data_IF_777938227295
#
_entry.id   IF_777938227295
#
_cell.length_a   1.000
_cell.length_b   1.000
_cell.length_c   1.000
_cell.angle_alpha   90.00
_cell.angle_beta   90.00
_cell.angle_gamma   90.00
#
_symmetry.space_group_name_H-M   'P 1'
#
loop_
_entity.id
_entity.type
_entity.pdbx_description
1 polymer ?
#
# COMPACT_ATOMS: atom_id res chain seq x y z
N UNK A 1 5.75 -8.01 18.00
CA UNK A 1 6.55 -7.01 18.34
C UNK A 1 7.23 -6.90 19.52
N UNK A 2 6.75 -7.76 20.77
CA UNK A 2 7.13 -7.60 22.00
C UNK A 2 8.57 -8.16 22.45
N UNK A 3 8.63 -9.37 21.40
CA UNK A 3 9.91 -10.10 21.18
C UNK A 3 11.18 -9.31 20.56
N UNK A 4 10.98 -8.40 19.85
CA UNK A 4 11.82 -7.98 19.21
C UNK A 4 12.21 -6.39 19.88
N UNK A 5 10.94 -5.86 20.62
CA UNK A 5 11.69 -4.43 21.15
C UNK A 5 12.74 -4.50 21.49
N UNK A 6 13.49 -3.48 22.14
CA UNK A 6 14.60 -3.16 22.66
C UNK A 6 14.02 -1.70 23.77
N UNK A 7 13.75 -2.28 25.19
CA UNK A 7 13.22 -1.90 26.18
C UNK A 7 14.25 -0.98 27.00
N UNK A 8 15.33 -0.97 26.48
CA UNK A 8 16.26 -0.50 27.31
C UNK A 8 16.51 1.02 26.62
N UNK A 9 16.13 1.41 25.17
CA UNK A 9 16.20 2.38 24.75
C UNK A 9 14.86 3.39 24.93
N UNK A 10 15.08 4.44 24.74
CA UNK A 10 13.84 5.55 25.00
C UNK A 10 12.65 5.02 23.50
N UNK A 11 11.80 4.83 24.01
CA UNK A 11 10.91 4.21 22.94
C UNK A 11 9.84 3.60 23.44
N UNK A 12 8.56 3.78 22.47
CA UNK A 12 7.12 3.38 22.74
C UNK A 12 6.60 2.26 21.80
N UNK A 13 6.62 1.49 22.06
CA UNK A 13 5.68 0.04 21.74
C UNK A 13 3.75 0.07 21.69
N UNK A 14 3.93 1.10 19.87
CA UNK A 14 2.79 1.33 19.37
C UNK A 14 1.90 0.66 18.48
N UNK A 15 0.58 0.58 18.55
CA UNK A 15 0.02 0.24 17.22
C UNK A 15 -1.17 1.09 16.92
N UNK A 16 -1.33 1.69 15.77
CA UNK A 16 -1.72 2.35 15.79
C UNK A 16 -2.61 2.39 14.28
N UNK A 17 -3.60 2.39 14.34
CA UNK A 17 -5.15 1.96 13.61
C UNK A 17 -5.59 3.32 12.52
N UNK A 18 -5.62 3.60 10.99
CA UNK A 18 -5.83 3.94 10.46
C UNK A 18 -7.08 3.62 9.34
N UNK A 19 -7.76 4.02 8.73
CA UNK A 19 -9.34 3.95 8.08
C UNK A 19 -8.65 2.92 6.93
N UNK A 20 -6.93 2.86 6.54
CA UNK A 20 -6.63 2.08 5.54
C UNK A 20 -5.20 1.83 5.71
N UNK A 21 -5.01 1.46 6.95
CA UNK A 21 -4.05 0.82 6.86
C UNK A 21 -3.29 0.80 8.87
N UNK A 22 -2.79 -0.36 9.04
CA UNK A 22 -1.88 -0.50 10.64
C UNK A 22 -0.56 0.15 10.42
N UNK A 23 -0.11 0.89 11.23
CA UNK A 23 1.25 1.21 11.81
C UNK A 23 1.41 0.85 13.03
N UNK A 24 2.41 0.00 12.81
CA UNK A 24 3.23 -0.81 14.14
C UNK A 24 4.57 -0.37 14.04
N UNK A 25 4.88 0.49 15.44
CA UNK A 25 6.27 1.34 15.96
C UNK A 25 6.92 0.59 17.15
N UNK A 26 7.89 0.08 17.17
CA UNK A 26 8.94 -0.70 18.06
C UNK A 26 10.77 -0.20 18.41
N UNK A 27 10.14 0.20 19.56
CA UNK A 27 11.94 0.38 19.79
C UNK A 27 12.86 -0.15 19.67
N UNK A 28 14.16 0.43 19.47
CA UNK A 28 15.18 -0.07 18.91
C UNK A 28 15.03 -0.57 17.42
N UNK A 29 16.69 -0.74 16.82
CA UNK A 29 16.78 -1.44 15.52
C UNK A 29 16.70 -2.46 15.30
N UNK A 30 16.73 -3.15 13.45
CA UNK A 30 16.56 -4.41 13.34
C UNK A 30 18.01 -5.17 13.88
N UNK A 31 18.11 -6.57 14.22
CA UNK A 31 18.79 -7.33 14.45
C UNK A 31 19.51 -8.26 13.26
N UNK A 32 18.30 -7.75 12.09
CA UNK A 32 18.57 -8.39 10.55
C UNK A 32 18.43 -7.81 9.94
N UNK A 33 19.01 -7.65 8.46
CA UNK A 33 19.37 -6.88 7.44
C UNK A 33 17.58 -6.81 7.17
N UNK A 34 17.13 -6.08 6.51
CA UNK A 34 15.45 -5.89 5.86
C UNK A 34 15.60 -6.97 4.75
N UNK A 35 16.12 -6.69 3.97
CA UNK A 35 16.59 -8.28 2.94
C UNK A 35 16.43 -9.70 3.47
N UNK A 36 16.87 -10.08 4.56
CA UNK A 36 16.79 -11.22 5.04
C UNK A 36 15.28 -10.91 5.48
N UNK A 37 14.65 -10.17 6.55
CA UNK A 37 13.87 -10.51 6.95
C UNK A 37 12.61 -10.55 6.16
N UNK A 38 12.56 -10.02 4.93
CA UNK A 38 11.37 -10.33 3.72
C UNK A 38 11.63 -11.92 3.21
N UNK A 39 12.72 -12.38 3.36
CA UNK A 39 13.30 -13.63 2.69
C UNK A 39 12.54 -14.59 3.65
N UNK A 40 12.71 -14.41 4.98
CA UNK A 40 12.35 -15.19 6.03
C UNK A 40 13.25 -16.21 6.21
N UNK A 41 13.33 -17.13 7.39
CA UNK A 41 13.91 -18.41 7.33
C UNK A 41 15.00 -18.16 8.30
N UNK A 42 15.25 -17.08 8.72
CA UNK A 42 15.80 -16.57 10.16
C UNK A 42 14.95 -15.68 11.40
N UNK A 43 15.60 -15.93 12.77
CA UNK A 43 14.79 -15.10 13.37
C UNK A 43 16.09 -14.66 14.68
N UNK A 44 15.82 -13.36 14.54
CA UNK A 44 16.45 -13.07 16.16
C UNK A 44 16.02 -12.09 17.04
N UNK A 45 15.10 -12.50 18.05
CA UNK A 45 14.78 -11.93 19.08
C UNK A 45 15.41 -11.43 20.04
N UNK A 46 15.11 -10.01 20.18
CA UNK A 46 15.83 -9.32 21.51
C UNK A 46 15.83 -9.78 22.85
N UNK A 47 14.58 -10.08 23.01
CA UNK A 47 13.56 -10.83 24.39
C UNK A 47 13.38 -12.01 24.28
N UNK A 48 15.06 -12.88 24.71
CA UNK A 48 14.64 -14.35 24.21
C UNK A 48 13.68 -15.17 25.31
N UNK A 49 13.98 -14.97 26.06
CA UNK A 49 13.53 -15.50 27.79
C UNK A 49 11.65 -15.04 27.48
N UNK A 50 11.12 -13.99 27.09
CA UNK A 50 10.18 -13.78 26.59
C UNK A 50 9.40 -14.24 25.22
N UNK A 51 10.44 -14.45 24.35
CA UNK A 51 10.10 -15.74 22.94
C UNK A 51 9.82 -16.97 23.40
N UNK A 52 10.27 -17.51 24.68
CA UNK A 52 10.38 -18.86 25.10
C UNK A 52 8.98 -19.28 26.22
N UNK A 53 8.83 -18.29 26.84
CA UNK A 53 7.39 -18.37 27.41
C UNK A 53 6.37 -17.75 26.23
N UNK A 54 6.53 -17.31 25.21
CA UNK A 54 5.35 -17.29 23.62
C UNK A 54 5.22 -18.67 23.30
N UNK A 55 6.33 -19.45 23.53
CA UNK A 55 6.56 -20.55 22.89
C UNK A 55 5.81 -21.71 23.64
N UNK A 56 5.97 -21.47 24.80
CA UNK A 56 4.84 -22.49 26.29
C UNK A 56 3.41 -22.38 25.85
N UNK A 57 3.10 -21.49 25.16
CA UNK A 57 1.88 -20.95 25.02
C UNK A 57 0.84 -20.94 23.73
N UNK A 58 2.07 -21.75 22.79
CA UNK A 58 1.90 -21.98 21.23
C UNK A 58 1.93 -20.82 20.67
N UNK A 59 2.78 -19.77 20.84
CA UNK A 59 3.30 -18.48 19.88
C UNK A 59 4.64 -18.41 19.57
N UNK A 60 4.82 -17.93 18.08
CA UNK A 60 6.07 -17.37 17.80
C UNK A 60 7.32 -18.75 18.33
N UNK A 61 7.48 -19.61 16.75
CA UNK A 61 7.75 -20.74 16.79
C UNK A 61 9.49 -20.57 16.49
N UNK A 62 9.84 -19.37 16.13
CA UNK A 62 10.97 -19.05 16.22
C UNK A 62 11.81 -19.26 14.61
N UNK A 63 11.06 -19.46 13.59
CA UNK A 63 11.26 -20.14 11.87
C UNK A 63 11.94 -18.83 11.34
N UNK A 64 11.68 -17.61 11.37
CA UNK A 64 11.26 -16.69 10.62
C UNK A 64 10.38 -16.70 9.36
N UNK A 65 9.62 -17.53 9.76
CA UNK A 65 8.23 -17.00 9.09
C UNK A 65 7.58 -15.97 9.06
N UNK A 66 7.66 -15.45 10.74
CA UNK A 66 6.32 -14.24 10.39
C UNK A 66 6.25 -13.26 9.68
N UNK A 67 6.88 -12.87 8.93
CA UNK A 67 7.32 -11.65 8.39
C UNK A 67 6.79 -12.40 6.73
N UNK A 68 7.25 -13.04 6.42
CA UNK A 68 6.70 -13.94 4.96
C UNK A 68 5.27 -14.55 4.65
N UNK A 69 4.66 -14.96 6.50
CA UNK A 69 3.10 -15.25 6.22
C UNK A 69 2.55 -13.65 6.09
N UNK A 70 2.91 -12.87 6.78
CA UNK A 70 2.29 -11.27 6.19
C UNK A 70 2.54 -11.00 4.99
N UNK A 71 3.58 -11.21 4.30
CA UNK A 71 3.41 -10.81 3.33
C UNK A 71 2.93 -11.82 2.44
N UNK A 72 2.21 -13.04 2.52
CA UNK A 72 1.79 -13.67 1.58
C UNK A 72 0.28 -13.14 1.88
N UNK A 73 -0.25 -13.43 3.20
CA UNK A 73 -1.25 -12.82 3.66
C UNK A 73 -1.53 -11.86 2.65
N UNK A 74 -0.98 -10.61 2.54
CA UNK A 74 -1.43 -9.11 1.96
C UNK A 74 -1.60 -9.49 0.38
N UNK A 75 -0.85 -10.49 -0.11
CA UNK A 75 -0.53 -10.55 -1.65
C UNK A 75 -1.72 -11.42 -2.04
N UNK A 76 -2.43 -12.23 -1.52
CA UNK A 76 -3.66 -13.33 -1.50
C UNK A 76 -4.87 -11.91 -2.05
N UNK A 77 -4.78 -10.97 -0.83
CA UNK A 77 -5.61 -9.80 -0.81
C UNK A 77 -5.19 -8.98 -1.68
N UNK A 78 -4.42 -9.01 -2.53
CA UNK A 78 -4.07 -8.21 -3.25
C UNK A 78 -3.90 -6.55 -2.76
N UNK A 79 -3.20 -6.67 -1.79
CA UNK A 79 -3.38 -5.27 -0.85
C UNK A 79 -1.75 -4.91 -1.22
N UNK A 80 -1.52 -3.43 -1.06
CA UNK A 80 -0.46 -3.12 -1.16
C UNK A 80 0.99 -3.36 -0.16
N UNK A 81 1.99 -4.00 -0.27
CA UNK A 81 2.69 -4.58 0.10
C UNK A 81 3.26 -3.98 1.43
N UNK A 82 3.76 -5.38 2.21
CA UNK A 82 3.90 -4.81 3.66
C UNK A 82 5.16 -3.39 3.41
N UNK A 83 5.27 -2.40 4.58
CA UNK A 83 6.31 -1.34 4.20
C UNK A 83 7.10 -1.90 5.96
N UNK A 84 8.24 -2.34 5.70
CA UNK A 84 8.78 -2.33 7.20
C UNK A 84 10.17 -1.35 6.66
N UNK A 85 10.16 -0.06 7.75
CA UNK A 85 10.96 0.85 7.65
C UNK A 85 12.21 1.23 8.93
N UNK A 86 13.34 1.17 8.51
CA UNK A 86 14.00 1.79 9.91
C UNK A 86 14.58 3.01 10.24
N UNK A 87 14.19 3.45 11.51
CA UNK A 87 14.44 4.65 11.80
C UNK A 87 15.61 5.36 12.56
N UNK A 88 17.07 5.24 12.18
CA UNK A 88 18.31 4.96 13.18
C UNK A 88 17.83 6.72 14.17
N UNK A 89 17.81 7.40 13.94
CA UNK A 89 18.02 8.89 14.03
C UNK A 89 16.58 8.87 15.84
N UNK A 90 15.75 7.90 15.39
CA UNK A 90 14.61 7.97 16.24
C UNK A 90 14.90 6.45 16.95
N UNK A 91 15.55 5.93 16.92
CA UNK A 91 15.88 4.22 17.89
C UNK A 91 14.68 3.36 17.64
N UNK A 92 13.98 3.55 16.45
CA UNK A 92 12.82 2.64 15.72
C UNK A 92 13.27 1.86 14.97
N UNK A 93 11.48 1.48 14.83
CA UNK A 93 11.59 0.33 13.68
C UNK A 93 9.70 0.36 12.93
N UNK A 94 9.65 0.86 12.07
CA UNK A 94 8.00 1.11 11.75
C UNK A 94 7.39 0.05 10.69
N UNK A 95 6.30 -0.87 10.83
CA UNK A 95 6.12 -1.59 9.88
C UNK A 95 4.66 -0.93 9.44
N UNK A 96 4.12 -0.73 8.31
CA UNK A 96 3.27 -0.05 7.92
C UNK A 96 2.29 -1.80 7.46
N UNK A 97 1.06 -1.45 7.80
CA UNK A 97 0.05 -2.71 6.69
C UNK A 97 -0.89 -2.12 6.47
N UNK A 98 -0.81 -1.73 5.07
CA UNK A 98 -2.00 -1.27 4.17
C UNK A 98 -3.00 -2.39 4.03
N UNK A 99 -4.07 -1.68 4.01
CA UNK A 99 -5.34 -2.61 3.83
C UNK A 99 -6.13 -2.37 2.69
N UNK A 100 -5.73 -1.50 1.77
CA UNK A 100 -5.99 -1.34 0.74
C UNK A 100 -5.64 -1.98 -0.45
N UNK A 101 -5.91 -2.32 -1.68
CA UNK A 101 -5.97 -2.55 -3.01
C UNK A 101 -4.75 -2.12 -3.62
N UNK A 102 -3.42 -2.63 -4.28
CA UNK A 102 -2.13 -2.10 -5.01
C UNK A 102 -3.34 -1.48 -5.86
N UNK A 103 -2.47 -0.39 -6.31
CA UNK A 103 -3.82 0.18 -8.00
C UNK A 103 -2.74 -0.42 -8.50
N UNK A 104 -4.16 -1.40 -9.37
CA UNK A 104 -3.79 -2.20 -10.33
C UNK A 104 -2.86 -1.00 -11.46
N UNK A 105 -1.03 -1.75 -11.22
CA UNK A 105 -0.51 -1.01 -12.63
C UNK A 105 -0.77 -1.68 -14.04
N UNK A 106 -1.76 -2.47 -14.11
CA UNK A 106 -2.12 -2.94 -16.15
C UNK A 106 -1.69 -1.62 -16.66
N UNK A 107 -0.86 -1.31 -17.50
CA UNK A 107 -0.57 -1.01 -18.94
C UNK A 107 -2.09 -0.12 -18.77
N UNK A 108 -1.68 1.24 -19.21
CA UNK A 108 -3.27 1.93 -19.72
C UNK A 108 -3.05 1.39 -20.91
N UNK A 109 -4.40 0.67 -21.10
CA UNK A 109 -4.55 0.38 -22.65
C UNK A 109 -4.57 1.82 -24.08
N UNK A 110 -4.89 1.20 -24.87
CA UNK A 110 -4.65 2.41 -26.16
C UNK A 110 -6.41 3.39 -26.15
N UNK A 111 -7.10 2.63 -25.34
CA UNK A 111 -8.42 3.44 -25.61
C UNK A 111 -8.25 4.63 -24.28
N UNK A 112 -7.70 4.30 -22.97
CA UNK A 112 -7.30 4.29 -21.99
C UNK A 112 -6.45 5.79 -22.35
N UNK A 113 -5.61 5.78 -23.05
CA UNK A 113 -4.43 6.46 -23.42
C UNK A 113 -5.06 7.77 -24.17
N UNK A 114 -6.03 7.67 -24.96
CA UNK A 114 -6.61 8.01 -25.84
C UNK A 114 -7.93 8.98 -24.98
N UNK A 115 -8.05 8.92 -23.98
CA UNK A 115 -8.91 9.23 -22.97
C UNK A 115 -8.29 10.22 -22.53
N UNK A 116 -7.15 9.79 -22.28
CA UNK A 116 -6.07 10.51 -20.97
C UNK A 116 -5.79 11.85 -22.19
N UNK A 117 -5.15 11.71 -23.03
CA UNK A 117 -4.48 12.73 -23.93
C UNK A 117 -5.48 13.46 -24.44
N UNK A 118 -7.00 13.13 -24.99
CA UNK A 118 -8.01 14.14 -24.93
C UNK A 118 -8.83 14.91 -24.11
N UNK A 119 -8.55 14.35 -22.35
CA UNK A 119 -9.03 15.33 -21.47
C UNK A 119 -7.85 16.31 -21.29
N UNK A 120 -6.63 15.50 -21.34
CA UNK A 120 -5.31 16.54 -21.79
C UNK A 120 -5.26 18.36 -22.28
N UNK A 121 -5.88 17.64 -23.50
CA UNK A 121 -6.17 18.85 -24.46
C UNK A 121 -7.49 19.32 -24.15
N UNK A 122 -8.34 19.07 -23.72
CA UNK A 122 -9.92 19.07 -23.64
C UNK A 122 -10.23 19.35 -22.25
N UNK A 123 -9.56 19.92 -21.11
CA UNK A 123 -10.01 19.56 -19.48
C UNK A 123 -11.49 20.09 -19.02
N UNK A 124 -12.34 20.66 -20.19
CA UNK A 124 -13.83 21.09 -19.74
C UNK A 124 -14.62 19.79 -20.77
N UNK A 125 -14.15 18.82 -21.12
CA UNK A 125 -14.41 18.16 -22.07
C UNK A 125 -15.57 17.16 -21.13
N UNK A 126 -16.58 17.40 -21.44
CA UNK A 126 -17.88 16.51 -21.33
C UNK A 126 -17.77 14.90 -21.51
N UNK A 127 -18.02 14.07 -20.44
CA UNK A 127 -18.36 12.69 -20.93
C UNK A 127 -19.28 12.79 -22.36
N UNK A 128 -20.28 13.30 -22.93
CA UNK A 128 -21.19 12.63 -24.85
C UNK A 128 -20.21 13.55 -25.18
N UNK A 129 -19.38 14.23 -25.46
CA UNK A 129 -18.70 15.30 -25.93
C UNK A 129 -16.83 14.32 -26.37
N UNK A 130 -16.77 13.56 -25.13
CA UNK A 130 -15.23 12.44 -25.04
C UNK A 130 -16.09 11.15 -25.59
N UNK A 131 -17.09 10.89 -25.96
CA UNK A 131 -17.59 9.53 -26.25
C UNK A 131 -17.80 9.78 -27.69
N UNK A 132 -18.23 10.75 -28.08
CA UNK A 132 -18.77 11.12 -29.56
C UNK A 132 -16.82 11.47 -30.33
N UNK A 133 -16.39 12.04 -29.03
CA UNK A 133 -14.77 12.19 -30.53
C UNK A 133 -14.19 10.90 -30.19
N UNK A 134 -14.22 9.86 -29.35
CA UNK A 134 -12.99 8.49 -29.41
C UNK A 134 -14.49 7.64 -29.94
N UNK A 135 -15.32 8.09 -31.00
CA UNK A 135 -16.44 6.79 -31.35
C UNK A 135 -17.02 5.22 -30.07
N UNK A 136 -17.15 5.96 -29.01
CA UNK A 136 -17.49 4.89 -28.56
C UNK A 136 -18.47 5.08 -27.31
N UNK A 137 -19.10 3.89 -26.97
CA UNK A 137 -20.49 3.94 -26.53
C UNK A 137 -20.12 4.32 -24.83
N UNK A 138 -21.56 5.23 -25.20
CA UNK A 138 -20.99 6.21 -23.21
C UNK A 138 -21.35 5.12 -22.03
N UNK A 139 -21.64 3.68 -22.49
CA UNK A 139 -21.31 2.68 -21.44
C UNK A 139 -20.06 2.24 -21.02
N UNK A 140 -19.05 1.89 -22.64
CA UNK A 140 -17.88 1.71 -22.30
C UNK A 140 -16.94 3.04 -21.92
N UNK A 141 -17.65 4.38 -22.17
CA UNK A 141 -16.76 5.60 -21.78
C UNK A 141 -16.25 5.25 -20.10
N UNK A 142 -18.28 5.13 -19.43
CA UNK A 142 -17.94 5.19 -17.85
C UNK A 142 -17.30 4.21 -17.55
N UNK A 143 -17.18 3.29 -17.79
CA UNK A 143 -16.31 1.87 -17.59
C UNK A 143 -15.01 2.04 -17.34
N UNK A 144 -14.39 2.69 -18.34
CA UNK A 144 -13.13 3.00 -18.49
C UNK A 144 -12.63 4.07 -17.45
N UNK A 145 -13.72 5.62 -17.43
CA UNK A 145 -13.42 6.44 -16.62
C UNK A 145 -13.52 5.82 -15.07
N UNK A 146 -14.42 4.81 -14.89
CA UNK A 146 -14.41 4.80 -13.34
C UNK A 146 -13.33 3.61 -12.66
N UNK A 147 -12.09 3.00 -14.18
CA UNK A 147 -11.16 2.05 -13.52
C UNK A 147 -9.94 2.94 -13.78
N UNK A 148 -10.35 4.38 -15.06
CA UNK A 148 -8.95 5.17 -14.59
C UNK A 148 -9.15 6.29 -13.04
N UNK A 149 -10.67 6.25 -12.73
CA UNK A 149 -10.60 7.22 -11.02
C UNK A 149 -9.94 6.67 -10.48
N UNK A 150 -10.40 4.69 -10.63
CA UNK A 150 -10.26 3.82 -9.03
C UNK A 150 -8.58 3.82 -9.14
N UNK A 151 -7.63 4.01 -9.85
CA UNK A 151 -6.69 3.75 -10.30
C UNK A 151 -5.99 5.42 -10.44
N UNK A 152 -6.57 6.06 -10.05
CA UNK A 152 -5.75 7.12 -9.41
C UNK A 152 -5.09 8.26 -10.75
N UNK A 153 -5.56 7.81 -11.89
CA UNK A 153 -4.77 8.78 -13.32
C UNK A 153 -5.79 9.93 -13.12
N UNK A 154 -6.77 9.71 -12.76
CA UNK A 154 -7.86 11.22 -13.04
C UNK A 154 -8.73 11.20 -11.93
N UNK A 155 -8.48 12.54 -11.84
CA UNK A 155 -10.11 13.29 -10.66
C UNK A 155 -10.90 14.17 -11.58
N UNK A 156 -11.91 14.71 -10.97
CA UNK A 156 -12.93 15.47 -11.69
C UNK A 156 -12.87 16.75 -10.29
N UNK A 157 -12.64 18.20 -11.10
CA UNK A 157 -12.97 18.78 -9.91
C UNK A 157 -14.30 19.50 -10.22
N UNK A 158 -14.94 20.57 -9.74
CA UNK A 158 -16.67 20.75 -10.01
C UNK A 158 -17.58 19.64 -10.00
N UNK A 159 -19.16 20.46 -10.71
CA UNK A 159 -19.96 19.68 -11.00
C UNK A 159 -19.67 18.92 -12.17
N UNK A 160 -20.97 17.90 -12.40
CA UNK A 160 -21.09 17.09 -14.04
C UNK A 160 -21.20 17.97 -14.90
N UNK A 161 -21.66 18.96 -15.03
CA UNK A 161 -22.01 20.39 -15.71
C UNK A 161 -20.40 21.69 -16.23
N UNK A 162 -20.23 21.51 -15.15
CA UNK A 162 -19.04 22.98 -15.79
C UNK A 162 -17.68 22.32 -14.55
N UNK A 163 -17.47 20.85 -14.61
CA UNK A 163 -16.11 20.69 -13.97
C UNK A 163 -15.10 20.20 -14.63
N UNK A 164 -13.91 19.99 -14.52
CA UNK A 164 -12.75 20.41 -15.06
C UNK A 164 -12.38 18.42 -14.96
N UNK A 165 -11.34 18.05 -15.86
CA UNK A 165 -10.89 16.57 -15.52
C UNK A 165 -9.13 16.91 -15.23
N UNK A 166 -9.05 16.36 -14.04
CA UNK A 166 -7.20 16.41 -13.15
C UNK A 166 -6.62 15.17 -13.45
N UNK A 167 -5.56 15.57 -14.72
CA UNK A 167 -4.52 13.98 -14.44
C UNK A 167 -3.48 14.19 -13.79
N UNK A 168 -3.66 13.41 -12.62
CA UNK A 168 -3.10 13.02 -11.26
C UNK A 168 -1.51 12.09 -11.66
N UNK A 169 -1.91 11.53 -12.58
CA UNK A 169 -0.32 10.81 -12.90
C UNK A 169 -0.24 10.75 -14.35
N UNK A 170 1.03 11.11 -15.27
CA UNK A 170 1.58 10.90 -16.25
C UNK A 170 1.99 9.58 -17.09
N UNK A 171 1.60 9.25 -18.07
CA UNK A 171 1.69 8.09 -18.44
C UNK A 171 3.25 8.12 -19.22
#
# INVERSE_FOLDING_TARGET
MVIHADFMVNGVLKVEKYDDCFVLTNPGLLKLPIEQIYKGGESKARNQRMQNMFRMIGYGENLGSGFPLILNAWNEKHWIKPELLEQPELMQVKLTLHIQNEPVNEPVNERQRAILSAMKQFPSITRDELANKLDVSLATLKRELTSLRKRGYIARSGSDKNGQWLILRKI
#
